data_IF_991910792874
#
_entry.id   IF_991910792874
#
_cell.length_a   1.000
_cell.length_b   1.000
_cell.length_c   1.000
_cell.angle_alpha   90.00
_cell.angle_beta   90.00
_cell.angle_gamma   90.00
#
_symmetry.space_group_name_H-M   'P 1'
#
loop_
_entity.id
_entity.type
_entity.pdbx_description
1 polymer ?
#
# COMPACT_ATOMS: atom_id res chain seq x y z
N UNK A 1 18.09 -12.34 -16.07
CA UNK A 1 17.75 -14.23 -15.92
C UNK A 1 17.97 -14.85 -14.34
N UNK A 2 19.60 -13.84 -14.09
CA UNK A 2 19.98 -14.81 -12.80
C UNK A 2 19.32 -14.27 -11.67
N UNK A 3 18.77 -12.93 -11.15
CA UNK A 3 17.98 -12.17 -10.32
C UNK A 3 16.48 -13.52 -10.26
N UNK A 4 15.91 -13.58 -11.37
CA UNK A 4 14.78 -14.09 -10.86
C UNK A 4 14.12 -15.64 -10.78
N UNK A 5 15.94 -16.27 -11.34
CA UNK A 5 16.14 -17.82 -10.81
C UNK A 5 16.60 -17.99 -9.13
N UNK A 6 17.27 -16.54 -8.46
CA UNK A 6 17.48 -16.74 -7.60
C UNK A 6 16.10 -16.45 -7.05
N UNK A 7 15.72 -15.54 -7.02
CA UNK A 7 14.18 -15.07 -6.08
C UNK A 7 13.46 -16.46 -6.05
N UNK A 8 12.97 -17.58 -7.44
CA UNK A 8 12.36 -18.51 -7.45
C UNK A 8 13.09 -19.74 -6.63
N UNK A 9 13.93 -19.86 -6.58
CA UNK A 9 15.18 -20.74 -5.64
C UNK A 9 14.76 -20.63 -4.18
N UNK A 10 15.03 -19.36 -3.81
CA UNK A 10 14.88 -18.84 -2.49
C UNK A 10 13.34 -18.73 -1.79
N UNK A 11 12.31 -18.50 -2.79
CA UNK A 11 10.96 -18.32 -2.42
C UNK A 11 10.54 -19.76 -2.20
N UNK A 12 10.61 -20.76 -2.78
CA UNK A 12 10.06 -21.76 -2.48
C UNK A 12 10.69 -22.63 -1.44
N UNK A 13 12.09 -22.17 -0.92
CA UNK A 13 12.26 -22.34 0.24
C UNK A 13 12.19 -21.59 1.50
N UNK A 14 10.85 -20.66 1.37
CA UNK A 14 11.11 -19.66 2.39
C UNK A 14 9.41 -19.87 3.46
N UNK A 15 8.83 -20.70 2.98
CA UNK A 15 7.12 -20.82 3.65
C UNK A 15 6.52 -19.58 3.77
N UNK A 16 6.34 -18.56 2.38
CA UNK A 16 6.07 -17.52 2.09
C UNK A 16 4.56 -17.98 2.88
N UNK A 17 3.96 -18.94 2.43
CA UNK A 17 2.10 -19.19 2.57
C UNK A 17 2.11 -18.98 4.72
N UNK A 18 2.81 -18.69 4.84
CA UNK A 18 2.63 -18.81 6.59
C UNK A 18 3.16 -16.94 7.05
N UNK A 19 3.50 -16.58 5.53
CA UNK A 19 3.59 -14.98 6.41
C UNK A 19 2.12 -13.97 6.74
N UNK A 20 3.01 -13.02 7.74
CA UNK A 20 1.59 -12.54 8.08
C UNK A 20 1.62 -11.01 7.76
N UNK A 21 3.09 -10.24 7.13
CA UNK A 21 3.07 -9.43 7.30
C UNK A 21 3.93 -9.24 5.82
N UNK A 22 3.99 -8.45 4.57
CA UNK A 22 4.19 -8.40 3.09
C UNK A 22 4.69 -6.98 2.95
N UNK A 23 5.77 -6.65 2.68
CA UNK A 23 6.04 -5.26 1.84
C UNK A 23 6.76 -5.29 0.23
N UNK A 24 6.38 -4.89 -0.71
CA UNK A 24 6.57 -5.14 -1.34
C UNK A 24 6.75 -3.50 -2.14
N UNK A 25 8.20 -2.97 -2.70
CA UNK A 25 8.52 -1.80 -3.19
C UNK A 25 8.96 -2.07 -4.46
N UNK A 26 8.37 -1.50 -5.47
CA UNK A 26 8.12 -1.31 -7.26
C UNK A 26 8.92 -0.33 -7.69
N UNK A 27 9.89 0.24 -8.10
CA UNK A 27 10.38 1.17 -8.96
C UNK A 27 10.96 1.38 -10.12
N UNK A 28 11.11 2.07 -11.37
CA UNK A 28 12.11 1.93 -12.42
C UNK A 28 13.90 1.61 -12.25
N UNK A 29 14.06 1.32 -10.77
CA UNK A 29 15.35 1.29 -10.59
C UNK A 29 15.17 0.12 -9.35
N UNK A 30 14.09 -0.14 -8.46
CA UNK A 30 14.41 -0.87 -7.55
C UNK A 30 13.03 -2.26 -7.51
N UNK A 31 13.78 -3.56 -7.08
CA UNK A 31 12.59 -4.17 -7.03
C UNK A 31 12.69 -4.92 -5.46
N UNK A 32 11.89 -5.09 -4.43
CA UNK A 32 12.27 -5.50 -3.20
C UNK A 32 10.76 -5.87 -2.72
N UNK A 33 11.21 -7.41 -2.35
CA UNK A 33 9.74 -8.18 -1.58
C UNK A 33 10.38 -8.61 -0.32
N UNK A 34 9.29 -8.33 0.44
CA UNK A 34 10.21 -8.72 2.20
C UNK A 34 8.48 -9.25 2.79
N UNK A 35 8.82 -10.46 3.50
CA UNK A 35 7.80 -11.44 3.90
C UNK A 35 8.47 -12.19 5.40
N UNK A 36 7.78 -11.41 6.30
CA UNK A 36 7.42 -11.91 7.69
C UNK A 36 7.03 -13.16 7.75
N UNK A 37 7.43 -14.58 7.89
CA UNK A 37 7.21 -15.42 8.51
C UNK A 37 7.43 -16.31 9.31
N UNK A 38 6.72 -17.31 9.71
CA UNK A 38 6.51 -17.60 10.68
C UNK A 38 7.93 -17.72 11.80
N UNK A 39 7.60 -17.79 13.38
CA UNK A 39 8.79 -17.76 14.32
C UNK A 39 9.66 -16.10 13.64
N UNK A 40 8.90 -15.58 13.02
CA UNK A 40 9.29 -13.91 13.25
C UNK A 40 10.78 -13.95 12.51
N UNK A 41 11.09 -14.75 11.21
CA UNK A 41 11.77 -14.93 10.10
C UNK A 41 11.42 -14.11 8.72
N UNK A 42 12.73 -13.22 8.32
CA UNK A 42 12.22 -12.35 7.32
C UNK A 42 12.52 -12.98 5.72
N UNK A 43 12.11 -13.15 5.06
CA UNK A 43 12.30 -13.26 4.07
C UNK A 43 12.49 -11.87 3.00
N UNK A 44 13.70 -11.33 2.71
CA UNK A 44 13.90 -11.11 2.16
C UNK A 44 14.49 -10.84 0.63
N UNK A 45 13.76 -10.02 -0.93
CA UNK A 45 14.70 -10.12 -1.69
C UNK A 45 14.54 -8.75 -2.18
N UNK A 46 16.02 -8.40 -2.22
CA UNK A 46 16.02 -7.04 -2.77
C UNK A 46 16.88 -7.12 -3.94
N UNK A 47 16.43 -6.25 -5.41
CA UNK A 47 17.51 -6.44 -6.53
C UNK A 47 17.38 -4.17 -6.43
N UNK A 48 18.68 -3.96 -6.67
CA UNK A 48 18.75 -2.66 -7.15
C UNK A 48 19.58 -2.08 -8.26
N UNK A 49 19.00 -1.44 -9.11
CA UNK A 49 20.06 -0.89 -9.53
C UNK A 49 20.55 0.81 -9.34
N UNK A 50 21.96 0.63 -8.95
CA UNK A 50 22.73 1.83 -8.11
C UNK A 50 23.23 2.85 -9.40
N UNK A 51 23.08 2.89 -10.40
CA UNK A 51 23.03 3.81 -11.51
C UNK A 51 22.13 4.77 -11.37
N UNK A 52 22.78 5.87 -11.54
CA UNK A 52 21.66 7.17 -11.74
C UNK A 52 20.81 6.90 -13.16
N UNK A 53 20.08 7.04 -14.01
CA UNK A 53 19.04 7.42 -14.66
C UNK A 53 19.21 6.32 -15.64
N UNK A 54 19.24 4.96 -14.90
CA UNK A 54 19.33 3.63 -15.61
C UNK A 54 18.23 2.83 -15.07
N UNK A 55 16.91 2.59 -16.13
CA UNK A 55 15.91 2.10 -15.23
C UNK A 55 16.21 0.52 -16.06
N UNK A 56 15.70 -0.29 -14.76
CA UNK A 56 15.63 -1.68 -15.69
C UNK A 56 14.85 -2.16 -16.83
N UNK A 57 15.56 -2.52 -17.14
CA UNK A 57 15.01 -3.17 -19.02
C UNK A 57 13.42 -3.44 -18.48
N UNK A 58 12.70 -3.36 -19.77
CA UNK A 58 11.56 -3.29 -19.96
C UNK A 58 10.92 -4.97 -19.46
N UNK A 59 9.87 -5.08 -18.88
CA UNK A 59 9.44 -6.17 -17.83
C UNK A 59 10.16 -7.33 -17.08
N UNK A 60 11.39 -6.27 -16.91
CA UNK A 60 12.03 -7.02 -15.71
C UNK A 60 11.20 -7.03 -14.72
N UNK A 61 10.15 -5.98 -13.74
CA UNK A 61 9.75 -6.49 -12.73
C UNK A 61 8.49 -7.56 -12.68
N UNK A 62 7.96 -7.47 -14.34
CA UNK A 62 6.74 -8.60 -14.55
C UNK A 62 7.49 -9.96 -14.45
N UNK A 63 8.74 -9.99 -14.69
CA UNK A 63 9.37 -11.49 -14.60
C UNK A 63 9.90 -11.75 -13.07
N UNK A 64 10.31 -11.00 -12.43
CA UNK A 64 10.44 -11.26 -11.06
C UNK A 64 8.95 -11.21 -10.20
N UNK A 65 8.18 -11.03 -10.64
CA UNK A 65 6.83 -11.18 -9.76
C UNK A 65 6.50 -12.69 -10.30
N UNK A 66 6.54 -12.96 -11.26
CA UNK A 66 6.18 -14.09 -11.87
C UNK A 66 6.80 -15.10 -11.12
N UNK A 67 7.74 -15.45 -10.98
CA UNK A 67 9.31 -15.93 -10.59
C UNK A 67 9.50 -16.11 -8.69
N UNK A 68 8.42 -14.80 -8.40
CA UNK A 68 8.33 -15.21 -6.76
C UNK A 68 6.61 -16.40 -7.17
N UNK A 69 7.85 -17.46 -5.67
CA UNK A 69 6.66 -18.23 -5.39
C UNK A 69 5.32 -17.92 -4.90
N UNK A 70 3.93 -17.17 -5.70
CA UNK A 70 2.97 -17.40 -5.21
C UNK A 70 2.15 -17.90 -4.87
N UNK A 71 2.04 -18.98 -4.10
CA UNK A 71 1.14 -19.68 -3.17
C UNK A 71 0.54 -19.03 -2.75
N UNK A 72 -0.80 -18.95 -1.97
CA UNK A 72 -1.89 -18.60 -1.41
C UNK A 72 -0.93 -18.46 0.08
N UNK A 73 -1.36 -17.15 0.62
CA UNK A 73 -0.54 -16.28 1.98
C UNK A 73 -1.96 -16.12 2.70
N UNK A 74 -2.89 -16.72 2.91
CA UNK A 74 -3.97 -17.00 3.68
C UNK A 74 -3.74 -15.84 4.77
N UNK A 75 -3.00 -15.84 6.15
CA UNK A 75 -2.43 -14.86 7.29
C UNK A 75 -2.10 -14.39 7.11
N UNK A 76 -1.59 -13.30 5.52
CA UNK A 76 -1.29 -12.06 5.26
C UNK A 76 -2.30 -11.08 5.37
N UNK A 77 -2.06 -10.19 6.43
CA UNK A 77 -2.77 -9.24 7.24
C UNK A 77 -2.64 -8.01 6.84
N UNK A 78 -1.50 -7.63 6.67
CA UNK A 78 -0.70 -6.30 6.80
C UNK A 78 0.01 -6.18 5.27
N UNK A 79 -0.50 -5.31 4.31
CA UNK A 79 0.00 -5.19 2.95
C UNK A 79 1.04 -4.24 3.03
N UNK A 80 2.00 -3.60 2.82
CA UNK A 80 2.67 -1.84 2.68
C UNK A 80 3.49 -2.50 1.06
N UNK A 81 2.65 -1.11 0.15
CA UNK A 81 3.01 -1.81 -1.28
C UNK A 81 3.26 0.03 -1.41
N UNK A 82 4.35 0.28 -2.08
CA UNK A 82 5.26 1.47 -2.32
C UNK A 82 5.57 1.27 -4.21
N UNK A 83 4.96 1.91 -5.59
CA UNK A 83 4.87 1.92 -6.58
C UNK A 83 5.41 3.10 -7.07
N UNK A 84 6.23 3.25 -7.13
CA UNK A 84 7.13 4.70 -7.60
C UNK A 84 7.53 4.54 -8.68
N UNK A 85 6.98 5.45 -9.79
CA UNK A 85 7.75 5.80 -11.35
C UNK A 85 8.35 4.69 -11.85
N UNK A 86 7.56 3.92 -11.99
CA UNK A 86 7.56 2.18 -12.57
C UNK A 86 6.99 2.15 -13.52
N UNK A 87 7.47 1.94 -14.82
CA UNK A 87 6.73 1.83 -16.30
C UNK A 87 5.95 0.44 -15.80
N UNK A 88 5.94 -0.17 -14.86
CA UNK A 88 5.03 -1.18 -14.24
C UNK A 88 3.22 -1.01 -14.26
N UNK A 89 2.81 -1.18 -15.01
CA UNK A 89 1.54 -1.10 -15.04
C UNK A 89 0.91 -1.98 -13.93
N UNK A 90 0.02 -1.94 -13.22
CA UNK A 90 -0.27 -2.23 -11.53
C UNK A 90 -1.73 -3.43 -12.34
N UNK A 91 -2.08 -3.22 -13.83
CA UNK A 91 -3.24 -3.87 -14.14
C UNK A 91 -2.31 -5.07 -15.00
N UNK A 92 -0.72 -4.83 -14.96
CA UNK A 92 -0.44 -6.30 -15.45
C UNK A 92 -1.16 -7.85 -14.34
N UNK A 93 -1.14 -8.77 -15.31
CA UNK A 93 -1.67 -10.35 -14.98
C UNK A 93 -0.88 -10.53 -13.66
N UNK A 94 0.97 -10.14 -13.36
CA UNK A 94 1.59 -10.99 -12.64
C UNK A 94 1.45 -10.18 -11.29
N UNK A 95 1.20 -8.76 -11.30
CA UNK A 95 0.49 -7.60 -10.16
C UNK A 95 -0.89 -8.27 -9.48
N UNK A 96 -2.03 -8.82 -10.35
CA UNK A 96 -3.15 -9.17 -10.07
C UNK A 96 -3.15 -10.80 -9.49
N UNK A 97 -1.93 -11.37 -9.84
CA UNK A 97 -1.62 -12.66 -9.51
C UNK A 97 -1.25 -12.56 -8.01
N UNK A 98 0.03 -11.72 -7.47
CA UNK A 98 0.61 -10.98 -6.79
C UNK A 98 -1.04 -10.46 -5.05
N UNK A 99 -1.81 -10.24 -5.84
CA UNK A 99 -2.84 -9.61 -4.67
C UNK A 99 -3.79 -10.16 -4.67
N UNK A 100 -4.15 -11.24 -5.31
CA UNK A 100 -4.66 -12.52 -5.43
C UNK A 100 -4.24 -13.51 -4.97
N UNK A 101 -2.97 -13.68 -4.52
CA UNK A 101 -2.21 -14.33 -3.25
C UNK A 101 -2.65 -13.96 -2.20
N UNK A 102 -2.64 -12.92 -1.98
CA UNK A 102 -3.10 -11.95 -0.46
C UNK A 102 -4.28 -11.96 0.17
N UNK A 103 -5.60 -12.72 -0.02
CA UNK A 103 -6.92 -12.39 0.24
C UNK A 103 -7.32 -11.86 1.14
N UNK A 104 -6.45 -11.64 2.67
CA UNK A 104 -7.38 -11.04 3.71
C UNK A 104 -6.78 -9.75 4.30
N UNK A 105 -6.20 -8.83 3.24
CA UNK A 105 -6.04 -7.40 3.97
C UNK A 105 -6.50 -6.70 4.54
N UNK A 106 -6.30 -6.92 5.80
CA UNK A 106 -6.84 -5.76 7.08
C UNK A 106 -6.16 -4.44 7.03
N UNK A 107 -5.27 -4.67 6.41
CA UNK A 107 -3.91 -3.28 7.05
C UNK A 107 -3.38 -2.80 5.10
N UNK A 108 -3.71 -1.55 5.02
CA UNK A 108 -2.41 -1.41 3.56
C UNK A 108 -2.05 -0.30 4.13
N UNK A 109 -1.01 -0.01 3.72
CA UNK A 109 0.19 0.82 3.63
C UNK A 109 0.56 1.16 2.92
N UNK A 110 0.45 2.39 2.15
CA UNK A 110 0.97 2.82 0.90
C UNK A 110 1.09 4.44 0.41
N UNK A 111 1.72 4.60 -0.55
CA UNK A 111 1.54 6.25 -1.24
C UNK A 111 0.21 6.45 -1.67
N UNK A 112 0.51 7.80 -1.55
CA UNK A 112 -1.17 8.18 -2.48
C UNK A 112 -1.84 8.37 -3.81
N UNK A 113 -0.21 7.73 -4.03
CA UNK A 113 -0.01 8.12 -5.70
C UNK A 113 -0.26 6.89 -6.13
N UNK A 114 -0.33 5.86 -5.39
CA UNK A 114 -0.58 3.87 -5.67
C UNK A 114 -2.20 4.24 -5.71
N UNK A 115 -2.72 5.13 -5.22
CA UNK A 115 -4.15 4.84 -4.62
C UNK A 115 -5.10 4.83 -5.77
N UNK A 116 -5.05 5.81 -7.21
CA UNK A 116 -5.94 5.76 -8.33
C UNK A 116 -5.71 4.76 -9.05
N UNK A 117 -4.12 4.00 -9.12
CA UNK A 117 -4.12 3.14 -9.82
C UNK A 117 -4.66 1.82 -9.33
N UNK A 118 -4.38 1.50 -7.60
CA UNK A 118 -5.02 0.61 -7.61
C UNK A 118 -6.33 0.24 -7.49
N UNK A 119 -7.63 1.34 -7.24
CA UNK A 119 -9.04 1.56 -7.48
C UNK A 119 -9.39 0.98 -9.01
N UNK A 120 -8.78 1.37 -9.85
CA UNK A 120 -8.75 0.55 -11.73
C UNK A 120 -8.69 -1.06 -11.42
N UNK A 121 -7.50 -1.47 -10.46
CA UNK A 121 -7.48 -2.78 -10.95
C UNK A 121 -8.64 -4.05 -9.97
N UNK A 122 -8.99 -2.87 -8.70
CA UNK A 122 -9.98 -3.39 -7.59
C UNK A 122 -11.30 -4.02 -7.98
N UNK A 123 -11.57 -3.48 -9.57
CA UNK A 123 -12.77 -4.25 -10.17
C UNK A 123 -12.67 -5.74 -10.07
N UNK A 124 -13.94 -6.71 -10.16
CA UNK A 124 -13.89 -7.96 -10.27
C UNK A 124 -13.15 -8.83 -9.07
N UNK A 125 -12.52 -9.18 -9.11
CA UNK A 125 -12.32 -10.38 -7.77
C UNK A 125 -11.11 -9.95 -7.03
N UNK A 126 -10.55 -8.89 -7.29
CA UNK A 126 -9.49 -8.25 -6.44
C UNK A 126 -10.19 -7.60 -4.96
N UNK A 127 -11.54 -7.34 -5.49
CA UNK A 127 -12.03 -6.46 -4.07
C UNK A 127 -12.17 -7.44 -2.98
N UNK A 128 -11.98 -8.90 -3.56
CA UNK A 128 -12.06 -9.32 -1.96
C UNK A 128 -11.10 -9.70 -1.20
N UNK A 129 -10.24 -9.39 -2.12
CA UNK A 129 -8.69 -9.64 -1.05
C UNK A 129 -8.87 -7.93 0.12
N UNK A 130 -9.81 -7.37 -0.22
CA UNK A 130 -9.79 -5.91 0.54
C UNK A 130 -11.12 -5.38 1.25
N UNK A 131 -11.63 -6.64 1.09
CA UNK A 131 -12.89 -6.55 1.69
C UNK A 131 -12.74 -6.65 3.83
N UNK A 132 -11.63 -7.09 3.82
CA UNK A 132 -11.59 -7.34 5.33
C UNK A 132 -10.66 -5.89 5.60
N UNK A 133 -10.23 -4.83 4.99
CA UNK A 133 -9.62 -4.30 4.87
C UNK A 133 -10.34 -2.94 6.18
N UNK A 134 -9.50 -2.59 7.27
CA UNK A 134 -10.30 -1.85 8.49
C UNK A 134 -8.98 -0.43 8.70
N UNK A 135 -7.86 -0.89 8.08
CA UNK A 135 -7.15 0.27 8.14
C UNK A 135 -6.21 0.55 6.69
N UNK A 136 -6.10 2.09 6.42
CA UNK A 136 -5.46 2.46 5.52
C UNK A 136 -4.61 3.07 5.96
N UNK A 137 -2.93 3.10 5.68
CA UNK A 137 -2.00 3.99 6.21
C UNK A 137 -1.24 4.80 4.88
N UNK A 138 -1.04 6.08 4.80
CA UNK A 138 -0.47 6.97 3.70
C UNK A 138 0.65 7.24 4.32
N UNK A 139 1.88 7.02 3.99
CA UNK A 139 3.15 7.09 4.23
C UNK A 139 3.55 8.17 4.06
N UNK A 140 3.09 9.59 3.00
CA UNK A 140 2.87 10.55 2.41
C UNK A 140 1.79 11.13 2.07
N UNK A 141 1.13 12.30 3.06
CA UNK A 141 0.11 13.37 2.13
C UNK A 141 0.85 14.59 1.75
N UNK A 142 0.75 15.32 0.85
CA UNK A 142 1.32 16.33 0.38
C UNK A 142 0.01 17.34 0.41
N UNK A 143 0.07 19.13 0.17
CA UNK A 143 -0.85 19.80 -0.01
C UNK A 143 -1.64 20.04 -1.26
N UNK A 144 -1.85 18.99 -1.94
CA UNK A 144 -2.55 18.91 -3.07
C UNK A 144 -4.26 18.37 -2.63
N UNK A 145 -4.86 19.01 -3.19
CA UNK A 145 -6.37 18.65 -3.28
C UNK A 145 -7.03 17.41 -3.84
N UNK A 146 -5.87 17.21 -4.89
CA UNK A 146 -6.31 16.02 -5.99
C UNK A 146 -5.69 15.09 -4.95
N UNK A 147 -4.62 14.86 -4.19
CA UNK A 147 -4.13 13.57 -3.15
C UNK A 147 -5.05 13.28 -2.35
N UNK A 148 -5.83 14.00 -1.77
CA UNK A 148 -7.07 14.21 -0.33
C UNK A 148 -8.43 13.63 -1.32
N UNK A 149 -8.18 14.09 -2.44
CA UNK A 149 -9.41 13.77 -3.28
C UNK A 149 -9.12 12.13 -3.41
N UNK A 150 -7.71 12.08 -4.24
CA UNK A 150 -7.58 9.98 -4.31
C UNK A 150 -8.18 9.32 -3.38
N UNK A 151 -7.33 9.71 -1.59
CA UNK A 151 -7.54 9.27 -0.63
C UNK A 151 -9.02 8.98 0.01
N UNK A 152 -9.97 10.23 -0.04
CA UNK A 152 -11.29 9.96 -0.22
C UNK A 152 -11.97 9.54 -0.89
N UNK A 153 -12.11 8.83 -2.17
CA UNK A 153 -12.38 8.35 -3.23
C UNK A 153 -11.63 6.58 -3.04
N UNK A 154 -10.30 6.71 -2.37
CA UNK A 154 -10.52 5.24 -2.03
C UNK A 154 -11.13 4.89 -1.23
N UNK A 155 -11.68 5.37 -0.20
CA UNK A 155 -11.66 5.30 1.21
C UNK A 155 -13.56 4.86 1.07
N UNK A 156 -14.55 5.81 -0.13
CA UNK A 156 -15.43 5.19 -0.24
C UNK A 156 -15.56 4.09 -1.36
N UNK A 157 -14.69 3.73 -2.24
CA UNK A 157 -14.84 2.53 -3.21
C UNK A 157 -14.60 1.20 -1.63
N UNK A 158 -13.24 1.27 -1.13
CA UNK A 158 -13.48 0.00 0.35
C UNK A 158 -14.64 0.04 0.93
N UNK A 159 -15.45 1.23 1.58
CA UNK A 159 -16.58 1.17 2.09
C UNK A 159 -18.15 0.32 1.39
N UNK A 160 -17.98 0.83 0.18
CA UNK A 160 -18.52 0.70 -0.60
C UNK A 160 -18.80 -1.05 -1.12
N UNK A 161 -17.71 -2.00 -0.72
CA UNK A 161 -17.19 -3.01 -1.19
C UNK A 161 -18.04 -3.72 0.22
N UNK A 162 -17.97 -3.22 0.61
CA UNK A 162 -18.83 -3.94 2.18
C UNK A 162 -17.12 -3.66 3.30
N UNK A 163 -16.21 -2.80 3.49
CA UNK A 163 -14.78 -3.20 4.03
C UNK A 163 -15.31 -2.27 5.64
N UNK A 164 -14.95 -2.78 6.29
CA UNK A 164 -15.20 -2.16 7.96
C UNK A 164 -14.02 -1.38 8.54
N UNK A 165 -13.38 -0.21 7.24
CA UNK A 165 -12.88 0.37 7.38
C UNK A 165 -13.36 1.30 8.36
N UNK A 166 -11.86 1.05 9.34
CA UNK A 166 -12.37 2.35 10.66
C UNK A 166 -11.63 3.28 10.55
N UNK A 167 -9.98 3.31 10.11
CA UNK A 167 -8.87 3.90 10.55
C UNK A 167 -8.12 4.61 9.33
N UNK A 168 -7.92 5.39 9.01
CA UNK A 168 -7.13 6.29 7.84
C UNK A 168 -5.52 6.40 9.27
N UNK A 169 -4.46 6.05 8.66
CA UNK A 169 -3.29 7.14 9.60
C UNK A 169 -2.26 7.72 8.30
N UNK A 170 -1.98 9.08 8.62
CA UNK A 170 -0.87 9.79 7.81
C UNK A 170 0.07 9.67 8.57
N UNK A 171 1.14 9.03 8.46
CA UNK A 171 2.46 9.36 8.67
C UNK A 171 3.03 10.77 8.36
N UNK A 172 3.00 11.08 7.33
CA UNK A 172 3.83 12.60 7.08
C UNK A 172 2.99 13.25 6.32
N UNK A 173 2.39 14.18 7.18
CA UNK A 173 1.99 15.56 6.26
C UNK A 173 3.01 16.37 5.84
N UNK A 174 3.01 17.20 4.31
CA UNK A 174 3.48 17.92 3.69
C UNK A 174 3.93 18.80 4.82
N UNK A 175 4.72 19.68 4.45
CA UNK A 175 5.54 21.45 4.87
C UNK A 175 4.99 22.23 5.06
N UNK A 176 3.48 22.08 4.77
CA UNK A 176 2.58 22.86 4.54
C UNK A 176 1.17 22.65 5.13
N UNK A 177 0.01 23.76 4.92
CA UNK A 177 -1.31 23.41 5.62
C UNK A 177 -2.08 22.75 4.84
N UNK A 178 -2.68 21.30 5.23
CA UNK A 178 -3.17 20.38 4.63
C UNK A 178 -4.96 20.24 5.15
N UNK A 179 -5.55 20.37 4.17
CA UNK A 179 -7.30 20.45 4.59
C UNK A 179 -7.60 19.17 4.52
N UNK A 180 -7.81 18.35 5.41
CA UNK A 180 -8.79 16.98 5.42
C UNK A 180 -10.28 17.44 5.34
N UNK A 181 -10.74 18.45 6.01
CA UNK A 181 -12.07 18.72 6.01
C UNK A 181 -13.00 17.83 5.52
N UNK A 182 -12.79 17.18 3.96
CA UNK A 182 -13.38 17.11 2.85
C UNK A 182 -13.85 15.32 3.43
N UNK A 183 -13.02 14.77 4.54
CA UNK A 183 -13.31 13.54 5.03
C UNK A 183 -13.93 13.66 6.33
N UNK A 184 -14.81 14.78 6.76
CA UNK A 184 -15.72 15.06 7.76
C UNK A 184 -17.34 13.99 7.44
N UNK A 185 -17.46 14.01 6.34
CA UNK A 185 -18.85 13.37 5.91
C UNK A 185 -18.72 11.36 6.50
N UNK A 186 -17.35 11.35 5.76
CA UNK A 186 -17.23 9.48 6.37
C UNK A 186 -17.26 9.63 7.82
N UNK A 187 -18.94 9.34 8.35
CA UNK A 187 -19.14 9.26 9.69
C UNK A 187 -18.27 8.12 10.56
N UNK A 188 -17.83 7.84 11.58
CA UNK A 188 -17.04 7.14 12.47
C UNK A 188 -15.34 6.66 11.61
N UNK A 189 -14.73 7.23 10.88
CA UNK A 189 -13.59 7.62 10.29
C UNK A 189 -12.79 7.78 11.63
N UNK A 190 -11.74 7.18 11.91
CA UNK A 190 -10.63 7.72 12.79
C UNK A 190 -9.34 8.19 11.97
N UNK A 191 -9.40 9.34 11.64
CA UNK A 191 -7.77 9.83 11.07
C UNK A 191 -6.92 10.05 12.44
N UNK A 192 -5.83 9.51 12.16
CA UNK A 192 -4.86 9.69 12.52
C UNK A 192 -3.35 10.09 12.12
N UNK A 193 -3.08 11.45 12.67
CA UNK A 193 -2.01 11.97 11.67
C UNK A 193 -0.74 12.10 13.02
N UNK A 194 0.68 11.44 12.15
CA UNK A 194 1.72 12.16 12.89
C UNK A 194 2.40 13.33 12.30
N UNK A 195 2.59 14.26 12.52
CA UNK A 195 3.37 15.40 12.60
C UNK A 195 4.65 15.70 13.04
N UNK A 196 5.69 15.84 12.49
CA UNK A 196 7.04 16.13 13.27
C UNK A 196 7.05 16.84 14.50
N UNK A 197 6.06 17.95 14.31
CA UNK A 197 6.24 19.08 15.31
C UNK A 197 5.41 19.02 16.67
N UNK A 198 4.11 18.28 16.09
CA UNK A 198 2.37 18.30 16.89
C UNK A 198 2.71 16.83 17.48
N UNK A 199 3.78 16.27 17.07
CA UNK A 199 3.10 14.77 17.81
C UNK A 199 2.06 13.84 17.12
N UNK A 200 1.06 13.36 17.59
CA UNK A 200 0.13 12.28 17.21
C UNK A 200 -1.30 13.00 17.19
N UNK A 201 -1.79 13.51 15.98
CA UNK A 201 -3.20 14.06 16.62
C UNK A 201 -4.28 12.65 15.65
N UNK A 202 -5.40 12.98 17.11
CA UNK A 202 -6.35 11.88 16.66
C UNK A 202 -7.76 12.63 16.19
N UNK A 203 -8.62 12.23 15.12
CA UNK A 203 -10.01 12.96 14.75
C UNK A 203 -10.65 11.72 14.89
N UNK A 204 -12.12 11.92 14.67
CA UNK A 204 -13.13 10.80 14.61
C UNK A 204 -14.25 11.98 14.05
N UNK A 205 -13.84 11.90 12.46
CA UNK A 205 -14.72 11.88 10.94
C UNK A 205 -16.62 12.23 12.06
N UNK A 206 -17.06 13.35 11.84
CA UNK A 206 -19.02 13.32 12.44
C UNK A 206 -18.73 13.63 13.57
N UNK A 207 -17.71 14.76 14.24
CA UNK A 207 -17.44 14.96 15.41
C UNK A 207 -18.26 16.49 15.52
N UNK A 208 -18.13 17.20 14.00
CA UNK A 208 -18.62 18.59 14.17
C UNK A 208 -17.42 19.60 14.36
N UNK A 209 -16.23 19.02 14.81
CA UNK A 209 -14.97 20.34 14.72
C UNK A 209 -14.11 19.92 13.38
N UNK A 210 -15.03 20.24 12.19
CA UNK A 210 -13.80 20.40 11.28
C UNK A 210 -12.94 20.89 10.91
N UNK A 211 -12.43 22.12 12.17
CA UNK A 211 -11.25 22.94 12.11
C UNK A 211 -10.14 22.16 12.39
N UNK A 212 -10.37 20.63 13.25
CA UNK A 212 -8.95 19.60 13.86
C UNK A 212 -8.68 19.08 12.48
N UNK A 213 -9.06 18.50 11.95
CA UNK A 213 -8.96 18.40 10.26
C UNK A 213 -8.37 19.07 8.99
N UNK A 214 -7.70 20.46 9.63
CA UNK A 214 -7.16 21.64 8.99
C UNK A 214 -5.45 21.16 9.89
N UNK A 215 -5.08 20.58 9.14
CA UNK A 215 -3.32 20.39 9.64
C UNK A 215 -2.44 21.79 8.75
N UNK A 216 -1.62 21.99 10.36
CA UNK A 216 -0.87 23.18 9.80
C UNK A 216 0.37 22.89 10.42
N UNK A 217 1.66 22.29 10.00
CA UNK A 217 3.06 21.85 10.37
C UNK A 217 3.82 23.27 10.23
N UNK A 218 3.03 24.28 11.14
CA UNK A 218 3.56 26.01 11.69
C UNK A 218 4.73 25.73 12.46
#
# INVERSE_FOLDING_TARGET
>A
MAAANVLSLYSQRSNLEASTKIALTLSGTEFKFEASVADKRLFRFHLKIGLIDVAFPPGTVCNLLTNLSMRKMPDVSHLSLDVVHCDFPLSDPSFTQFMLSTPAIVELETDVDNLDPLLQILDGALKYSFRPLQQLEITYLGDDVAQIYSVKKFIHFIINIGAPLSQLIIRWVGFTTVDLTSLEDIIGLKVVIFTRKLGVKEYICGSGRVEELIIEDT
#
